data_IF_198315439000
#
_entry.id   IF_198315439000
#
_cell.length_a   1.000
_cell.length_b   1.000
_cell.length_c   1.000
_cell.angle_alpha   90.00
_cell.angle_beta   90.00
_cell.angle_gamma   90.00
#
_symmetry.space_group_name_H-M   'P 1'
#
loop_
_entity.id
_entity.type
_entity.pdbx_description
1 polymer ?
#
# COMPACT_ATOMS: atom_id res chain seq x y z
N UNK A 1 5.80 0.97 21.04
CA UNK A 1 6.06 1.34 20.28
C UNK A 1 5.91 0.73 19.40
N UNK A 2 5.79 1.55 17.90
CA UNK A 2 5.19 0.61 16.73
C UNK A 2 5.88 -0.31 15.54
N UNK A 3 4.74 -1.49 15.72
CA UNK A 3 5.56 -2.77 14.72
C UNK A 3 4.89 -2.84 13.44
N UNK A 4 5.49 -2.85 12.82
CA UNK A 4 5.18 -3.05 11.20
C UNK A 4 5.39 -4.27 10.67
N UNK A 5 4.18 -5.21 10.19
CA UNK A 5 4.82 -6.17 9.60
C UNK A 5 4.04 -6.11 8.02
N UNK A 6 5.09 -6.85 7.19
CA UNK A 6 4.70 -6.59 5.66
C UNK A 6 4.68 -7.71 4.89
N UNK A 7 3.81 -8.03 4.20
CA UNK A 7 3.16 -9.26 3.48
C UNK A 7 3.43 -8.86 2.11
N UNK A 8 4.92 -9.27 1.70
CA UNK A 8 4.66 -8.92 -0.11
C UNK A 8 4.90 -10.23 -0.84
N UNK A 9 4.29 -9.95 -2.12
CA UNK A 9 4.67 -11.02 -2.95
C UNK A 9 5.77 -10.70 -3.42
N UNK A 10 6.44 -12.25 -3.81
CA UNK A 10 7.72 -12.34 -4.51
C UNK A 10 7.64 -11.58 -5.81
N UNK A 11 8.86 -11.34 -6.83
CA UNK A 11 8.79 -10.61 -7.37
C UNK A 11 8.53 -8.96 -7.79
N UNK A 12 8.47 -8.56 -6.20
CA UNK A 12 8.75 -6.85 -5.82
C UNK A 12 9.53 -6.67 -4.97
N UNK A 13 9.78 -5.08 -5.02
CA UNK A 13 10.28 -4.41 -3.79
C UNK A 13 9.95 -5.03 -2.11
N UNK A 14 10.96 -4.94 -1.40
CA UNK A 14 10.23 -5.58 -0.27
C UNK A 14 10.07 -4.22 1.11
N UNK A 15 9.78 -3.66 0.13
CA UNK A 15 10.24 -2.07 0.95
C UNK A 15 10.15 -1.62 2.17
N UNK A 16 11.27 -2.52 2.58
CA UNK A 16 11.69 -2.29 4.01
C UNK A 16 12.46 -0.95 4.16
N UNK A 17 12.89 -0.38 3.24
CA UNK A 17 13.72 0.99 3.27
C UNK A 17 12.69 2.32 3.78
N UNK A 18 11.56 1.90 3.27
CA UNK A 18 10.46 2.75 4.08
C UNK A 18 9.96 2.85 5.42
N UNK A 19 9.54 4.23 6.01
CA UNK A 19 9.30 4.69 7.34
C UNK A 19 8.44 4.38 8.12
N UNK A 20 8.11 2.69 8.22
CA UNK A 20 6.26 2.24 8.10
C UNK A 20 5.95 2.48 9.63
N UNK A 21 7.19 3.01 11.08
CA UNK A 21 6.90 3.17 11.91
C UNK A 21 5.85 4.70 12.21
N UNK A 22 5.95 5.91 10.91
CA UNK A 22 4.82 6.90 10.47
C UNK A 22 3.78 7.12 9.91
N UNK A 23 2.77 7.29 9.30
CA UNK A 23 1.57 7.42 8.70
C UNK A 23 2.92 8.04 7.44
N UNK A 24 2.14 7.36 6.25
CA UNK A 24 2.27 7.36 4.86
C UNK A 24 2.04 9.07 4.52
N UNK A 25 1.55 10.22 5.37
CA UNK A 25 0.98 11.59 4.74
C UNK A 25 2.62 12.06 5.47
N UNK A 26 3.36 11.78 6.62
CA UNK A 26 4.54 12.59 6.89
C UNK A 26 5.70 11.98 6.44
N UNK A 27 5.84 11.27 5.82
CA UNK A 27 6.90 10.22 4.92
C UNK A 27 7.69 11.66 4.27
N UNK A 28 9.15 11.75 4.81
CA UNK A 28 9.49 12.37 3.90
C UNK A 28 10.67 11.23 3.25
N UNK A 29 10.99 10.67 2.33
CA UNK A 29 11.89 9.79 1.20
C UNK A 29 11.49 9.94 0.05
N UNK A 30 13.07 9.67 -0.83
CA UNK A 30 13.64 10.20 -1.95
C UNK A 30 12.85 9.29 -3.13
N UNK A 31 12.20 7.91 -2.65
CA UNK A 31 11.66 7.64 -3.39
C UNK A 31 9.85 8.05 -3.80
N UNK A 32 9.79 8.92 -3.10
CA UNK A 32 8.58 9.55 -3.10
C UNK A 32 8.35 10.11 -4.43
N UNK A 33 6.96 9.94 -4.72
CA UNK A 33 6.10 10.67 -6.56
C UNK A 33 5.10 11.67 -6.41
N UNK A 34 5.38 12.41 -6.61
CA UNK A 34 4.02 13.13 -6.83
C UNK A 34 3.19 13.18 -8.08
N UNK A 35 2.28 12.40 -8.20
CA UNK A 35 1.75 11.63 -9.38
C UNK A 35 0.03 12.22 -9.34
N UNK A 36 -0.83 12.55 -10.14
CA UNK A 36 -2.02 13.05 -9.58
C UNK A 36 -3.04 11.74 -9.10
N UNK A 37 -3.35 12.15 -7.91
CA UNK A 37 -3.95 11.27 -7.13
C UNK A 37 -5.75 11.08 -7.73
N UNK A 38 -6.70 9.95 -7.72
CA UNK A 38 -7.59 10.18 -7.78
C UNK A 38 -8.37 10.40 -6.83
N UNK A 39 -9.83 10.70 -6.76
CA UNK A 39 -10.57 11.37 -5.86
C UNK A 39 -10.56 9.64 -4.88
N UNK A 40 -9.34 9.81 -3.65
CA UNK A 40 -9.26 8.80 -2.47
C UNK A 40 -9.94 9.36 -1.47
N UNK A 41 -10.78 8.43 -0.23
CA UNK A 41 -10.90 9.75 0.84
C UNK A 41 -9.88 8.98 1.66
N UNK A 42 -9.33 8.21 1.09
CA UNK A 42 -7.83 7.71 2.33
C UNK A 42 -6.49 7.85 1.70
N UNK A 43 -5.85 8.70 2.70
CA UNK A 43 -4.11 8.79 2.28
C UNK A 43 -3.41 7.61 1.08
N UNK A 44 -3.09 7.96 0.31
CA UNK A 44 -2.09 7.57 -0.89
C UNK A 44 -1.20 8.23 -1.53
N UNK A 45 0.22 7.24 -1.18
CA UNK A 45 1.58 8.06 -1.86
C UNK A 45 1.96 7.04 -2.70
N UNK A 46 2.88 7.40 -3.97
CA UNK A 46 3.38 7.04 -4.86
C UNK A 46 5.04 6.68 -4.32
N UNK A 47 5.60 5.58 -4.36
CA UNK A 47 7.21 5.36 -4.45
C UNK A 47 7.16 4.91 -5.84
N UNK A 48 8.77 5.52 -6.19
CA UNK A 48 9.36 4.84 -7.72
C UNK A 48 10.90 3.45 -6.66
N UNK A 49 10.72 2.38 -7.66
CA UNK A 49 11.52 1.56 -7.57
C UNK A 49 11.86 1.00 -8.91
N UNK A 50 13.22 0.04 -8.97
CA UNK A 50 13.47 0.24 -10.70
C UNK A 50 12.70 -0.66 -11.11
N UNK A 51 11.52 -1.89 -10.19
CA UNK A 51 10.76 -2.70 -10.88
C UNK A 51 9.63 -1.91 -11.21
N UNK A 52 9.36 -0.49 -10.86
CA UNK A 52 8.12 0.32 -11.72
C UNK A 52 7.65 1.04 -10.17
N UNK A 53 5.97 1.78 -10.51
CA UNK A 53 5.44 2.39 -9.31
C UNK A 53 5.04 1.90 -8.45
N UNK A 54 4.33 2.40 -7.29
CA UNK A 54 3.55 1.42 -6.82
C UNK A 54 3.09 2.62 -5.44
N UNK A 55 1.75 2.38 -5.78
CA UNK A 55 0.89 3.12 -4.54
C UNK A 55 0.80 2.28 -3.66
N UNK A 56 0.88 3.15 -2.26
CA UNK A 56 0.63 3.00 -1.05
C UNK A 56 -0.74 3.57 -0.48
N UNK A 57 -1.52 2.71 -0.04
CA UNK A 57 -2.52 3.22 0.21
C UNK A 57 -3.03 3.11 1.70
N UNK A 58 -2.90 3.95 2.56
CA UNK A 58 -3.33 3.80 4.00
C UNK A 58 -4.88 3.14 4.90
N UNK A 59 -5.54 2.43 5.27
CA UNK A 59 -6.81 2.30 5.61
C UNK A 59 -6.75 1.84 7.09
N UNK A 60 -7.96 1.70 7.84
CA UNK A 60 -8.36 0.84 9.13
C UNK A 60 -8.04 -0.66 8.69
N UNK A 61 -7.57 -1.12 9.12
CA UNK A 61 -6.83 -2.87 9.32
C UNK A 61 -8.25 -4.43 8.78
N UNK A 62 -9.47 -3.37 9.39
CA UNK A 62 -10.67 -4.48 8.29
C UNK A 62 -10.71 -4.06 7.17
N UNK A 63 -10.80 -2.72 6.97
CA UNK A 63 -11.31 -2.50 5.58
C UNK A 63 -9.86 -2.31 4.50
N UNK A 64 -8.70 -3.00 5.06
CA UNK A 64 -7.42 -3.04 4.18
C UNK A 64 -7.19 -4.34 3.76
N UNK A 65 -7.31 -5.38 4.79
CA UNK A 65 -7.83 -6.45 4.73
C UNK A 65 -8.82 -7.50 3.78
N UNK A 66 -10.05 -6.28 4.00
CA UNK A 66 -11.21 -6.94 2.60
C UNK A 66 -11.07 -6.41 1.16
N UNK A 67 -10.32 -4.70 1.46
CA UNK A 67 -9.58 -4.25 0.15
C UNK A 67 -8.71 -5.59 -0.26
N UNK A 68 -7.24 -6.28 0.49
CA UNK A 68 -6.32 -6.51 -0.11
C UNK A 68 -6.78 -8.46 -0.42
N UNK A 69 -7.73 -8.72 0.47
CA UNK A 69 -8.89 -9.56 -0.37
C UNK A 69 -9.31 -9.75 -1.80
N UNK A 70 -9.79 -8.90 -1.34
CA UNK A 70 -10.90 -8.70 -2.77
C UNK A 70 -9.60 -8.21 -4.10
N UNK A 71 -8.44 -8.18 -3.82
CA UNK A 71 -7.48 -7.93 -5.14
C UNK A 71 -7.07 -9.24 -5.62
N UNK A 72 -7.02 -9.85 -4.56
CA UNK A 72 -6.68 -11.52 -4.41
C UNK A 72 -7.71 -11.95 -5.76
N UNK A 73 -8.73 -11.73 -4.72
CA UNK A 73 -10.05 -12.90 -5.19
C UNK A 73 -10.17 -12.21 -7.25
N UNK A 74 -10.12 -10.90 -7.13
CA UNK A 74 -10.21 -10.49 -8.55
C UNK A 74 -9.03 -10.73 -9.78
N UNK A 75 -7.86 -10.96 -8.97
CA UNK A 75 -6.95 -11.63 -9.79
C UNK A 75 -7.09 -13.22 -10.00
N UNK A 76 -7.60 -13.83 -9.58
CA UNK A 76 -8.14 -15.38 -9.18
C UNK A 76 -8.97 -15.27 -10.34
N UNK A 77 -9.71 -14.16 -11.14
CA UNK A 77 -10.63 -14.55 -11.38
C UNK A 77 -10.39 -13.93 -13.36
N UNK A 78 -9.13 -13.71 -13.28
CA UNK A 78 -8.54 -13.02 -14.31
C UNK A 78 -9.34 -11.27 -14.85
N UNK A 79 -10.11 -10.69 -13.47
CA UNK A 79 -10.47 -9.91 -13.72
C UNK A 79 -9.59 -8.45 -14.18
N UNK A 80 -10.19 -7.07 -14.47
CA UNK A 80 -9.54 -5.99 -14.44
C UNK A 80 -9.10 -5.53 -13.37
N UNK A 81 -7.69 -5.88 -12.61
CA UNK A 81 -7.76 -5.18 -11.61
C UNK A 81 -5.87 -5.02 -11.66
N UNK A 82 -5.79 -3.90 -11.08
CA UNK A 82 -4.27 -3.32 -9.98
C UNK A 82 -3.76 -4.27 -9.22
N UNK A 83 -2.55 -4.78 -9.81
CA UNK A 83 -2.06 -6.35 -9.45
C UNK A 83 -1.57 -5.83 -7.47
N UNK A 84 -2.68 -6.24 -6.85
CA UNK A 84 -2.11 -6.63 -5.36
C UNK A 84 -0.72 -7.16 -4.72
N UNK A 85 0.20 -6.26 -4.36
CA UNK A 85 1.41 -6.60 -4.21
C UNK A 85 2.11 -6.82 -2.97
N UNK A 86 1.53 -6.08 -1.87
CA UNK A 86 2.13 -5.91 -0.45
C UNK A 86 0.80 -6.02 0.50
N UNK A 87 0.45 -6.34 1.64
CA UNK A 87 -0.22 -5.72 2.53
C UNK A 87 0.44 -5.41 3.83
N UNK A 88 0.58 -4.40 4.45
CA UNK A 88 0.94 -4.01 5.87
C UNK A 88 0.17 -3.48 6.72
N UNK A 89 0.31 -4.50 8.17
CA UNK A 89 -0.59 -3.86 9.65
C UNK A 89 0.91 -3.42 10.30
N UNK A 90 0.38 -2.33 11.00
CA UNK A 90 1.33 -1.57 12.55
C UNK A 90 0.29 -2.28 13.62
N UNK A 91 1.18 -3.03 14.18
CA UNK A 91 0.73 -2.74 15.81
C UNK A 91 1.15 -2.22 16.75
N UNK A 92 0.21 -1.69 17.76
CA UNK A 92 0.75 -0.81 18.38
C UNK A 92 -0.14 1.09 18.04
N UNK A 93 -0.52 0.67 16.90
CA UNK A 93 -1.89 1.70 16.39
C UNK A 93 -3.20 0.56 16.66
N UNK A 94 -4.10 1.69 17.28
CA UNK A 94 -5.72 1.52 17.30
C UNK A 94 -6.02 0.82 15.53
N UNK A 95 -6.47 -0.48 15.49
CA UNK A 95 -6.95 -1.48 14.43
C UNK A 95 -7.81 -0.55 13.75
N UNK A 96 -8.49 0.69 14.37
CA UNK A 96 -9.62 1.54 13.36
C UNK A 96 -9.27 3.03 13.09
N UNK A 97 -7.90 3.27 13.30
CA UNK A 97 -7.45 4.00 13.07
C UNK A 97 -6.60 4.35 11.35
N UNK A 98 -7.01 5.26 10.50
CA UNK A 98 -6.89 5.37 9.37
C UNK A 98 -5.09 4.55 8.58
N UNK A 99 -4.52 5.12 9.26
CA UNK A 99 -3.22 4.04 9.25
C UNK A 99 -2.63 3.02 9.93
N UNK A 100 -3.74 2.68 10.56
CA UNK A 100 -3.09 1.19 11.37
C UNK A 100 -2.79 0.05 9.99
N UNK A 101 -3.40 0.15 8.72
CA UNK A 101 -2.60 -1.07 7.83
C UNK A 101 -2.27 -0.40 6.53
N UNK A 102 -1.93 -0.58 5.65
CA UNK A 102 -1.79 -0.25 3.92
C UNK A 102 -1.70 -1.54 2.98
N UNK A 103 -2.05 -1.19 2.06
CA UNK A 103 -2.78 -2.05 0.80
C UNK A 103 -1.23 -1.16 -0.15
N UNK A 104 -0.77 -2.28 -0.77
CA UNK A 104 0.63 -1.60 -1.75
C UNK A 104 0.03 -2.37 -3.08
N UNK A 105 -0.06 -1.52 -4.21
CA UNK A 105 -0.35 -1.66 -5.10
C UNK A 105 0.89 -1.78 -6.62
N UNK A 106 0.64 -2.44 -7.58
CA UNK A 106 1.46 -2.28 -8.75
C UNK A 106 0.54 -0.71 -9.66
N UNK A 107 1.15 0.51 -9.40
CA UNK A 107 0.60 1.27 -10.22
C UNK A 107 1.09 0.67 -12.04
N UNK A 108 -0.11 1.13 -12.52
CA UNK A 108 0.16 0.49 -14.39
C UNK A 108 -0.21 2.04 -14.82
N UNK A 109 0.25 2.94 -15.69
CA UNK A 109 0.15 3.89 -16.29
C UNK A 109 -0.96 3.40 -16.69
N UNK A 110 -2.35 3.95 -16.84
CA UNK A 110 -3.21 3.67 -18.10
C UNK A 110 -3.45 5.04 -18.62
N UNK A 111 -2.37 4.75 -19.90
CA UNK A 111 -2.38 5.64 -21.04
C UNK A 111 -3.44 5.36 -21.83
#
# INVERSE_FOLDING_TARGET
MIKPSLNVRAGHPDFLDLDWESSIRDWTHPRLMDLPKGISRHEVRFVGYDEGIYAIKELPRQPAQAEWDNLRWLESVDGPSVLGTGYVTRDGVDPTEEWSAAVITKYLDHS
#
